data_IF_614995780816
#
_entry.id   IF_614995780816
#
_cell.length_a   1.000
_cell.length_b   1.000
_cell.length_c   1.000
_cell.angle_alpha   90.00
_cell.angle_beta   90.00
_cell.angle_gamma   90.00
#
_symmetry.space_group_name_H-M   'P 1'
#
loop_
_entity.id
_entity.type
_entity.pdbx_description
1 polymer ?
#
# COMPACT_ATOMS: atom_id res chain seq x y z
N UNK A 1 44.36 -54.63 17.47
CA UNK A 1 43.71 -55.51 17.22
C UNK A 1 42.64 -55.12 18.34
N UNK A 2 41.60 -54.44 18.26
CA UNK A 2 40.48 -54.17 19.02
C UNK A 2 40.59 -52.56 20.99
N UNK A 3 40.02 -52.13 20.95
CA UNK A 3 38.57 -51.29 19.95
C UNK A 3 38.21 -50.08 21.38
N UNK A 4 37.64 -48.98 20.57
CA UNK A 4 37.66 -47.68 21.87
C UNK A 4 36.01 -47.63 21.89
N UNK A 5 35.59 -47.39 23.03
CA UNK A 5 34.84 -46.58 23.41
C UNK A 5 33.32 -46.18 23.23
N UNK A 6 32.60 -46.62 24.26
CA UNK A 6 31.26 -45.24 24.76
C UNK A 6 30.13 -45.12 23.96
N UNK A 7 29.06 -45.68 23.89
CA UNK A 7 28.05 -45.45 23.53
C UNK A 7 27.59 -43.83 24.16
N UNK A 8 27.24 -43.18 23.25
CA UNK A 8 26.17 -41.83 23.75
C UNK A 8 25.18 -41.78 23.05
N UNK A 9 24.12 -41.58 24.19
CA UNK A 9 22.84 -41.61 23.37
C UNK A 9 22.43 -40.55 22.86
N UNK A 10 21.89 -40.43 21.36
CA UNK A 10 21.42 -39.44 20.91
C UNK A 10 19.79 -39.26 21.28
N UNK A 11 19.56 -38.08 22.02
CA UNK A 11 17.98 -37.68 22.52
C UNK A 11 17.79 -36.73 21.15
N UNK A 12 16.42 -36.79 20.90
CA UNK A 12 16.04 -36.56 19.98
C UNK A 12 15.23 -35.22 20.65
N UNK A 13 15.60 -33.91 18.98
CA UNK A 13 15.53 -33.05 19.00
C UNK A 13 15.27 -32.51 17.53
N UNK A 14 14.20 -32.68 17.20
CA UNK A 14 13.79 -32.70 15.68
C UNK A 14 12.12 -32.09 15.46
N UNK A 15 11.20 -32.07 16.23
CA UNK A 15 9.76 -32.07 16.43
C UNK A 15 9.39 -30.56 17.18
N UNK A 16 10.00 -29.54 17.34
CA UNK A 16 9.46 -28.24 17.66
C UNK A 16 9.79 -27.37 17.16
N UNK A 17 10.91 -27.90 15.44
CA UNK A 17 10.64 -26.26 14.67
C UNK A 17 9.62 -26.32 13.74
N UNK A 18 9.09 -27.48 13.60
CA UNK A 18 7.43 -27.97 12.23
C UNK A 18 6.26 -27.48 13.38
N UNK A 19 6.41 -27.54 14.54
CA UNK A 19 4.81 -26.95 15.34
C UNK A 19 4.82 -25.58 15.60
N UNK A 20 5.74 -24.90 15.53
CA UNK A 20 6.24 -23.10 15.58
C UNK A 20 5.77 -22.56 14.67
N UNK A 21 6.12 -23.29 12.94
CA UNK A 21 6.00 -22.93 11.83
C UNK A 21 4.70 -22.61 11.31
N UNK A 22 3.51 -23.85 11.72
CA UNK A 22 2.38 -24.09 11.41
C UNK A 22 1.23 -22.74 12.81
N UNK A 23 2.41 -22.71 14.14
CA UNK A 23 1.68 -21.98 15.01
C UNK A 23 1.67 -20.08 14.41
N UNK A 24 2.59 -19.80 13.59
CA UNK A 24 2.58 -19.09 13.17
C UNK A 24 1.74 -18.18 11.98
N UNK A 25 1.47 -19.47 10.57
CA UNK A 25 0.89 -19.22 9.47
C UNK A 25 -0.58 -18.84 10.43
N UNK A 26 -1.08 -20.22 10.65
CA UNK A 26 -2.35 -19.65 11.78
C UNK A 26 -2.44 -18.61 12.44
N UNK A 27 -1.62 -17.78 12.99
CA UNK A 27 -1.52 -17.00 13.38
C UNK A 27 -2.21 -15.56 12.49
N UNK A 28 -1.43 -15.59 11.42
CA UNK A 28 -0.67 -14.78 10.49
C UNK A 28 -2.19 -14.65 9.53
N UNK A 29 -2.76 -15.80 9.19
CA UNK A 29 -4.09 -16.22 8.47
C UNK A 29 -5.54 -15.12 9.43
N UNK A 30 -5.56 -15.74 10.10
CA UNK A 30 -6.37 -15.15 11.39
C UNK A 30 -6.04 -13.66 11.97
N UNK A 31 -5.02 -13.11 11.74
CA UNK A 31 -4.94 -11.53 11.73
C UNK A 31 -5.19 -11.08 9.92
N UNK A 32 -4.64 -12.35 8.70
CA UNK A 32 -5.41 -11.51 7.94
C UNK A 32 -6.69 -11.22 7.46
N UNK A 33 -7.02 -11.99 8.14
CA UNK A 33 -9.02 -11.61 8.70
C UNK A 33 -9.34 -10.60 8.74
N UNK A 34 -8.26 -10.57 10.09
CA UNK A 34 -8.84 -8.87 10.79
C UNK A 34 -8.48 -7.77 10.08
N UNK A 35 -7.51 -8.16 8.82
CA UNK A 35 -6.86 -6.82 8.15
C UNK A 35 -7.70 -6.75 6.98
N UNK A 36 -9.37 -7.94 6.44
CA UNK A 36 -10.14 -7.76 6.03
C UNK A 36 -11.19 -7.01 6.35
N UNK A 37 -11.34 -7.31 7.64
CA UNK A 37 -12.49 -6.97 8.32
C UNK A 37 -11.68 -5.06 8.62
N UNK A 38 -10.76 -4.86 8.72
CA UNK A 38 -9.89 -3.30 9.15
C UNK A 38 -10.43 -2.62 7.52
N UNK A 39 -10.39 -3.10 6.69
CA UNK A 39 -10.19 -2.02 5.45
C UNK A 39 -11.46 -2.57 5.22
N UNK A 40 -12.38 -3.06 5.50
CA UNK A 40 -14.19 -3.45 5.33
C UNK A 40 -14.64 -2.21 5.67
N UNK A 41 -13.87 -1.91 6.90
CA UNK A 41 -14.55 -0.96 8.03
C UNK A 41 -14.21 0.35 7.84
N UNK A 42 -12.75 0.32 7.13
CA UNK A 42 -12.52 1.90 6.89
C UNK A 42 -13.41 2.25 5.63
N UNK A 43 -13.57 1.54 4.61
CA UNK A 43 -14.37 1.57 3.21
C UNK A 43 -15.85 1.82 3.76
N UNK A 44 -16.64 1.33 4.86
CA UNK A 44 -17.69 1.59 4.83
C UNK A 44 -17.77 2.52 6.32
N UNK A 45 -17.00 3.42 6.43
CA UNK A 45 -16.87 4.74 6.88
C UNK A 45 -16.89 5.71 6.23
N UNK A 46 -15.82 5.75 5.23
CA UNK A 46 -15.51 6.52 4.16
C UNK A 46 -16.50 6.70 3.20
N UNK A 47 -17.16 5.52 3.09
CA UNK A 47 -18.39 5.45 1.78
C UNK A 47 -19.63 5.98 2.91
N UNK A 48 -19.68 6.30 4.09
CA UNK A 48 -21.02 6.31 4.76
C UNK A 48 -20.85 7.81 4.89
N UNK A 49 -19.91 8.56 4.42
CA UNK A 49 -19.32 10.46 4.00
C UNK A 49 -19.85 10.77 2.88
N UNK A 50 -18.88 9.84 2.26
CA UNK A 50 -18.95 10.21 0.35
C UNK A 50 -18.44 8.49 -0.31
N UNK A 51 -20.11 8.57 -0.75
CA UNK A 51 -20.45 7.20 -1.05
C UNK A 51 -19.28 6.75 -2.23
N UNK A 52 -18.57 7.78 -3.16
CA UNK A 52 -17.97 7.54 -4.24
C UNK A 52 -16.13 7.51 -3.64
N UNK A 53 -16.30 7.01 -2.64
CA UNK A 53 -14.76 7.73 -1.78
C UNK A 53 -14.20 6.18 -3.05
N UNK A 54 -12.80 6.49 -2.73
CA UNK A 54 -11.81 5.08 -3.57
C UNK A 54 -11.07 4.40 -2.44
N UNK A 55 -11.00 3.23 -2.17
CA UNK A 55 -10.34 2.57 -1.45
C UNK A 55 -9.32 1.76 -2.36
N UNK A 56 -7.55 1.55 -2.23
CA UNK A 56 -7.02 0.69 -3.11
C UNK A 56 -5.73 0.52 -1.68
N UNK A 57 -5.75 -0.71 -0.76
CA UNK A 57 -4.61 -1.85 -0.59
C UNK A 57 -4.08 -1.76 -1.36
N UNK A 58 -2.55 -1.48 -0.70
CA UNK A 58 -1.11 -1.78 -1.63
C UNK A 58 -0.55 -3.36 -0.59
N UNK A 59 0.05 -4.06 -1.94
CA UNK A 59 0.23 -5.50 -1.85
C UNK A 59 -0.63 -6.15 -0.73
N UNK A 60 -0.45 -7.44 0.00
CA UNK A 60 -1.03 -8.32 0.57
C UNK A 60 -2.36 -9.06 -0.57
N UNK A 61 -2.02 -9.10 -1.45
CA UNK A 61 -3.11 -9.65 -2.36
C UNK A 61 -3.73 -11.09 -2.47
N UNK A 62 -3.31 -11.61 -1.26
CA UNK A 62 -4.17 -12.58 -0.93
C UNK A 62 -5.16 -12.43 0.06
N UNK A 63 -5.20 -10.88 0.68
CA UNK A 63 -6.47 -10.24 1.24
C UNK A 63 -7.83 -10.51 0.56
N UNK A 64 -7.46 -10.38 -0.86
CA UNK A 64 -8.78 -10.38 -1.92
C UNK A 64 -9.27 -11.65 -2.09
N UNK A 65 -9.30 -12.82 -1.13
CA UNK A 65 -9.34 -14.41 -1.47
C UNK A 65 -10.04 -14.83 0.25
N UNK A 66 -11.01 -15.94 -0.27
CA UNK A 66 -11.86 -16.53 0.71
C UNK A 66 -10.49 -17.23 1.41
N UNK A 67 -10.57 -17.53 3.40
CA UNK A 67 -9.63 -17.88 4.13
C UNK A 67 -8.10 -17.66 3.30
N UNK A 68 -7.63 -16.33 2.56
CA UNK A 68 -6.42 -15.89 2.22
C UNK A 68 -6.07 -16.95 1.07
N UNK A 69 -6.91 -18.17 0.25
CA UNK A 69 -6.53 -18.73 -0.57
C UNK A 69 -6.65 -18.62 -1.81
N UNK A 70 -6.37 -18.60 -2.59
CA UNK A 70 -6.56 -18.02 -4.23
C UNK A 70 -7.31 -19.02 -4.87
N UNK A 71 -7.20 -20.56 -4.40
CA UNK A 71 -7.82 -21.35 -4.92
C UNK A 71 -9.54 -21.68 -4.55
N UNK A 72 -9.93 -20.78 -3.14
CA UNK A 72 -10.97 -20.64 -2.71
C UNK A 72 -11.45 -19.82 -3.28
N UNK A 73 -11.41 -18.72 -4.29
CA UNK A 73 -12.28 -17.55 -5.01
C UNK A 73 -11.66 -16.29 -4.21
N UNK A 74 -12.48 -15.34 -5.04
CA UNK A 74 -12.44 -14.12 -4.27
C UNK A 74 -13.49 -13.75 -2.95
N UNK A 75 -12.87 -13.11 -2.29
CA UNK A 75 -13.83 -13.01 -0.81
C UNK A 75 -14.40 -11.48 -1.31
N UNK A 76 -15.94 -11.72 -1.37
CA UNK A 76 -17.11 -11.07 -2.09
C UNK A 76 -16.71 -9.79 -1.34
N UNK A 77 -17.18 -9.75 0.11
CA UNK A 77 -17.19 -8.73 0.91
C UNK A 77 -15.91 -7.66 1.30
N UNK A 78 -14.57 -7.98 0.73
CA UNK A 78 -13.26 -7.31 0.75
C UNK A 78 -13.53 -6.92 -0.73
N UNK A 79 -13.80 -7.29 -1.95
CA UNK A 79 -13.81 -7.51 -2.80
C UNK A 79 -14.78 -6.07 -2.99
N UNK A 80 -15.92 -6.30 -2.74
CA UNK A 80 -16.68 -4.95 -2.52
C UNK A 80 -16.63 -3.91 -1.97
N UNK A 81 -15.63 -3.84 -0.84
CA UNK A 81 -15.22 -2.35 -0.35
C UNK A 81 -13.67 -2.08 -0.85
N UNK A 82 -13.38 -2.78 -1.97
CA UNK A 82 -12.25 -2.04 -2.65
C UNK A 82 -12.30 -1.49 -3.74
N UNK A 83 -11.78 -0.79 -4.78
CA UNK A 83 -12.01 -0.20 -6.06
C UNK A 83 -10.41 -0.64 -6.82
N UNK A 84 -9.60 -0.62 -6.05
CA UNK A 84 -8.00 -0.82 -7.65
C UNK A 84 -7.31 -1.86 -5.87
N UNK A 85 -6.34 -2.46 -6.50
CA UNK A 85 -4.80 -2.82 -5.41
C UNK A 85 -3.83 -2.34 -6.19
N UNK A 86 -2.56 -1.88 -5.32
CA UNK A 86 -1.33 -1.50 -5.59
C UNK A 86 -0.62 -2.80 -5.74
N UNK A 87 0.52 -2.65 -6.45
CA UNK A 87 1.58 -3.72 -6.48
C UNK A 87 2.86 -3.17 -6.21
N UNK A 88 3.52 -3.35 -4.96
CA UNK A 88 4.93 -3.10 -5.42
C UNK A 88 5.99 -4.54 -5.85
N UNK A 89 6.99 -4.39 -6.67
CA UNK A 89 7.45 -5.03 -7.06
C UNK A 89 6.77 -6.59 -7.68
N UNK A 90 6.00 -6.22 -8.74
CA UNK A 90 5.36 -7.65 -9.40
C UNK A 90 6.59 -8.03 -10.45
N UNK A 91 6.85 -7.69 -10.95
CA UNK A 91 7.67 -7.74 -12.61
C UNK A 91 8.98 -7.75 -12.17
N UNK A 92 9.54 -6.77 -11.42
CA UNK A 92 10.49 -6.41 -11.16
C UNK A 92 11.15 -5.81 -9.45
N UNK A 93 12.20 -6.42 -8.93
CA UNK A 93 12.47 -5.42 -7.85
C UNK A 93 14.51 -6.19 -8.15
N UNK A 94 14.61 -4.73 -8.52
CA UNK A 94 15.85 -4.79 -9.32
C UNK A 94 16.61 -5.41 -10.21
N UNK A 95 15.63 -6.89 -10.44
CA UNK A 95 16.29 -7.62 -10.99
C UNK A 95 14.80 -8.02 -11.86
N UNK A 96 14.83 -8.38 -12.70
CA UNK A 96 13.45 -9.72 -13.46
C UNK A 96 13.03 -10.75 -12.24
N UNK A 97 11.86 -10.52 -11.47
CA UNK A 97 11.68 -11.44 -11.07
C UNK A 97 10.68 -12.94 -11.51
N UNK A 98 10.93 -14.17 -11.53
CA UNK A 98 9.81 -15.36 -11.90
C UNK A 98 8.37 -15.14 -11.86
N UNK A 99 7.75 -15.34 -12.50
CA UNK A 99 6.16 -15.72 -12.64
C UNK A 99 5.97 -16.19 -11.21
N UNK A 100 5.05 -16.26 -10.42
CA UNK A 100 4.74 -16.56 -9.06
C UNK A 100 3.15 -16.30 -8.80
N UNK A 101 3.13 -17.08 -7.52
CA UNK A 101 1.50 -17.10 -7.13
C UNK A 101 0.73 -15.63 -7.32
N UNK A 102 1.40 -14.61 -6.87
CA UNK A 102 1.45 -13.18 -6.56
C UNK A 102 0.57 -12.69 -8.31
N UNK A 103 1.27 -13.42 -8.85
CA UNK A 103 0.97 -12.63 -10.51
C UNK A 103 -0.54 -13.19 -10.80
N UNK A 104 -0.59 -14.50 -10.27
CA UNK A 104 -1.63 -15.27 -10.68
C UNK A 104 -3.28 -14.87 -9.94
N UNK A 105 -2.57 -14.40 -8.30
CA UNK A 105 -3.47 -13.85 -7.38
C UNK A 105 -3.79 -12.64 -8.31
N UNK A 106 -3.01 -11.39 -8.70
CA UNK A 106 -3.16 -10.41 -9.38
C UNK A 106 -3.88 -10.43 -10.39
N UNK A 107 -3.70 -10.90 -11.18
CA UNK A 107 -4.67 -11.81 -12.44
C UNK A 107 -6.17 -11.90 -12.20
N UNK A 108 -6.51 -12.22 -10.92
CA UNK A 108 -7.69 -12.80 -10.85
C UNK A 108 -8.34 -11.83 -10.50
N UNK A 109 -7.68 -10.71 -9.70
CA UNK A 109 -8.47 -9.85 -8.86
C UNK A 109 -8.63 -8.59 -10.06
N UNK A 110 -7.81 -8.65 -11.07
CA UNK A 110 -8.03 -7.37 -11.98
C UNK A 110 -9.18 -8.11 -12.78
N UNK A 111 -10.29 -9.24 -12.40
CA UNK A 111 -11.15 -9.22 -13.39
C UNK A 111 -12.24 -8.29 -13.04
N UNK A 112 -12.46 -7.39 -11.91
CA UNK A 112 -13.03 -6.55 -11.51
C UNK A 112 -12.29 -5.77 -10.69
N UNK A 113 -11.22 -5.41 -10.48
CA UNK A 113 -10.62 -4.17 -9.80
C UNK A 113 -9.58 -3.69 -10.54
N UNK A 114 -9.49 -1.91 -10.53
CA UNK A 114 -8.13 -1.37 -11.31
C UNK A 114 -6.88 -2.14 -10.06
N UNK A 115 -5.40 -2.43 -11.28
CA UNK A 115 -4.56 -3.05 -10.62
C UNK A 115 -3.47 -1.61 -10.72
N UNK A 116 -2.59 -1.06 -9.72
CA UNK A 116 -1.78 0.18 -9.70
C UNK A 116 -0.52 -1.08 -9.76
N UNK A 117 0.85 -1.02 -10.43
CA UNK A 117 1.97 -1.68 -9.92
C UNK A 117 3.10 -0.42 -10.25
N UNK A 118 3.95 -0.73 -9.08
CA UNK A 118 5.08 0.05 -8.98
C UNK A 118 6.16 -1.07 -8.84
N UNK A 119 7.07 -1.29 -10.02
CA UNK A 119 8.11 -2.18 -9.95
C UNK A 119 9.69 -1.24 -9.59
N UNK A 120 10.31 -2.04 -8.78
CA UNK A 120 11.62 -1.21 -8.66
C UNK A 120 12.93 -1.85 -9.54
N UNK A 121 13.09 -0.82 -10.74
CA UNK A 121 13.75 -1.03 -11.35
C UNK A 121 15.82 -0.09 -11.75
N UNK A 122 16.33 -1.15 -11.59
CA UNK A 122 17.67 -0.43 -11.48
C UNK A 122 18.51 0.23 -12.87
N UNK A 123 18.38 -0.66 -13.34
CA UNK A 123 18.70 -0.93 -15.01
C UNK A 123 17.60 -0.35 -15.77
N UNK A 124 17.86 1.08 -16.06
CA UNK A 124 17.27 1.42 -16.95
C UNK A 124 16.83 1.12 -18.26
N UNK A 125 17.51 -0.32 -19.20
CA UNK A 125 17.03 -0.73 -20.01
C UNK A 125 15.94 -2.09 -19.73
N UNK A 126 15.75 -2.11 -18.45
CA UNK A 126 14.59 -2.59 -18.88
C UNK A 126 13.05 -2.21 -18.45
N UNK A 127 13.19 -0.58 -18.16
CA UNK A 127 12.15 0.35 -17.98
C UNK A 127 11.03 0.00 -18.96
N UNK A 128 11.38 -0.16 -20.60
CA UNK A 128 10.45 -0.72 -21.59
C UNK A 128 9.61 -1.95 -21.80
N UNK A 129 10.46 -2.93 -20.92
CA UNK A 129 10.19 -4.40 -20.44
C UNK A 129 9.17 -4.37 -19.28
N UNK A 130 9.24 -3.97 -18.22
CA UNK A 130 8.29 -3.77 -17.15
C UNK A 130 7.10 -3.06 -17.28
N UNK A 131 7.02 -2.12 -18.18
CA UNK A 131 6.22 -1.56 -19.09
C UNK A 131 5.11 -2.03 -19.75
N UNK A 132 5.97 -3.04 -20.79
CA UNK A 132 5.28 -3.87 -21.71
C UNK A 132 4.04 -5.08 -21.05
N UNK A 133 5.28 -5.15 -19.95
CA UNK A 133 4.84 -6.24 -19.04
C UNK A 133 3.24 -6.29 -18.47
N UNK A 134 3.60 -5.01 -17.61
CA UNK A 134 2.01 -4.60 -17.06
C UNK A 134 1.00 -4.19 -18.02
N UNK A 135 1.26 -3.56 -19.03
CA UNK A 135 0.30 -3.43 -20.40
C UNK A 135 -0.03 -4.88 -20.54
N UNK A 136 0.16 -5.45 -21.04
CA UNK A 136 0.70 -7.25 -21.36
C UNK A 136 -0.94 -7.67 -20.41
N UNK A 137 -0.56 -7.54 -19.21
CA UNK A 137 -1.93 -7.85 -18.45
C UNK A 137 -2.91 -6.83 -18.08
N UNK A 138 -2.77 -5.53 -18.69
CA UNK A 138 -3.85 -4.50 -18.28
C UNK A 138 -3.83 -4.09 -17.19
N UNK A 139 -2.64 -3.50 -16.44
CA UNK A 139 -2.47 -3.26 -15.37
C UNK A 139 -1.69 -1.89 -15.58
N UNK A 140 -2.15 -1.25 -14.44
CA UNK A 140 -1.48 0.21 -14.81
C UNK A 140 -0.41 0.67 -14.19
N UNK A 141 0.94 0.99 -14.37
CA UNK A 141 2.15 1.30 -13.75
C UNK A 141 3.05 2.44 -13.56
N UNK A 142 3.59 2.78 -12.86
CA UNK A 142 4.39 3.72 -12.30
C UNK A 142 6.07 3.38 -12.01
N UNK A 143 7.03 3.04 -12.99
CA UNK A 143 8.04 2.57 -12.86
C UNK A 143 9.04 3.23 -11.73
N UNK A 144 9.67 2.44 -10.77
CA UNK A 144 10.34 3.05 -9.75
C UNK A 144 11.54 2.63 -9.84
N UNK A 145 12.33 3.81 -11.12
CA UNK A 145 13.49 4.08 -11.00
C UNK A 145 14.83 4.49 -9.77
N UNK A 146 16.44 3.60 -9.86
CA UNK A 146 16.95 4.09 -9.12
C UNK A 146 16.71 5.59 -8.58
N UNK A 147 16.80 6.79 -9.38
CA UNK A 147 17.19 8.05 -8.96
C UNK A 147 15.42 8.67 -8.79
N UNK A 148 14.70 7.12 -8.45
CA UNK A 148 13.35 7.79 -8.23
C UNK A 148 13.00 6.79 -6.87
N UNK A 149 13.32 6.45 -6.58
CA UNK A 149 13.55 5.10 -5.56
C UNK A 149 12.61 5.32 -4.40
N UNK A 150 12.10 6.54 -4.02
CA UNK A 150 11.30 7.20 -2.79
C UNK A 150 10.62 8.00 -3.44
N UNK A 151 9.79 7.85 -4.54
CA UNK A 151 8.66 9.04 -5.25
C UNK A 151 9.29 10.43 -5.24
N UNK A 152 10.71 10.72 -5.25
CA UNK A 152 10.57 12.49 -4.99
C UNK A 152 10.27 12.66 -6.33
N UNK A 153 10.48 13.05 -7.76
CA UNK A 153 9.84 13.19 -8.95
C UNK A 153 9.09 12.76 -9.84
N UNK A 154 8.63 13.69 -10.39
CA UNK A 154 7.42 13.63 -11.71
C UNK A 154 8.25 13.04 -12.68
N UNK A 155 8.50 12.04 -13.45
CA UNK A 155 8.91 11.67 -14.87
C UNK A 155 8.41 12.48 -15.90
N UNK A 156 9.47 12.66 -16.47
CA UNK A 156 9.42 13.67 -17.93
C UNK A 156 8.10 13.52 -18.74
N UNK A 157 7.74 11.95 -18.95
CA UNK A 157 6.78 11.58 -19.79
C UNK A 157 5.47 11.10 -18.91
N UNK A 158 4.00 10.96 -19.62
CA UNK A 158 3.23 10.14 -18.76
C UNK A 158 3.38 8.84 -19.75
N UNK A 159 3.47 7.75 -18.75
CA UNK A 159 2.60 6.23 -19.91
C UNK A 159 1.64 6.65 -19.96
N UNK A 160 0.84 5.77 -21.14
CA UNK A 160 -0.42 5.79 -21.74
C UNK A 160 -1.04 7.17 -21.24
N UNK A 161 -0.51 8.31 -21.62
CA UNK A 161 -1.23 9.62 -21.62
C UNK A 161 -2.56 9.84 -22.38
N UNK A 162 -3.34 10.16 -21.49
CA UNK A 162 -5.16 10.02 -21.49
C UNK A 162 -5.77 11.23 -22.10
N UNK A 163 -6.62 11.13 -22.73
CA UNK A 163 -6.77 13.09 -22.81
C UNK A 163 -8.71 13.40 -22.09
N UNK A 164 -8.82 11.80 -21.78
CA UNK A 164 -10.16 11.97 -21.34
C UNK A 164 -10.47 12.23 -19.71
N UNK A 165 -11.39 12.50 -18.71
CA UNK A 165 -11.63 13.01 -17.57
C UNK A 165 -11.82 11.15 -17.28
N UNK A 166 -11.67 11.77 -15.82
CA UNK A 166 -11.56 10.42 -15.05
C UNK A 166 -12.35 10.68 -13.96
N UNK A 167 -13.75 9.87 -13.73
CA UNK A 167 -14.49 9.65 -13.17
C UNK A 167 -14.95 8.51 -12.37
N UNK A 168 -14.15 7.38 -12.74
CA UNK A 168 -13.82 6.40 -11.82
C UNK A 168 -12.38 5.84 -12.03
N UNK A 169 -12.10 4.96 -10.88
CA UNK A 169 -10.52 4.70 -11.29
C UNK A 169 -10.29 3.15 -12.59
N UNK A 170 -11.43 2.93 -12.56
CA UNK A 170 -11.28 2.52 -13.64
C UNK A 170 -10.99 2.44 -15.03
N UNK A 171 -11.68 4.06 -15.41
CA UNK A 171 -10.94 4.65 -16.53
C UNK A 171 -9.85 4.97 -16.50
N UNK A 172 -8.92 4.63 -15.46
CA UNK A 172 -7.57 5.21 -15.38
C UNK A 172 -6.57 4.69 -16.61
N UNK A 173 -5.97 4.90 -17.02
CA UNK A 173 -4.82 4.54 -18.07
C UNK A 173 -3.12 4.61 -17.72
N UNK A 174 -3.13 5.34 -16.74
CA UNK A 174 -1.56 5.89 -15.73
C UNK A 174 -1.99 6.60 -14.30
N UNK A 175 -1.02 6.52 -13.74
CA UNK A 175 -0.66 7.24 -12.17
C UNK A 175 0.50 7.80 -12.10
N UNK A 176 0.39 8.73 -11.30
CA UNK A 176 1.78 9.31 -10.34
C UNK A 176 1.80 9.22 -9.28
N UNK A 177 2.96 8.33 -8.50
CA UNK A 177 3.08 7.63 -7.13
C UNK A 177 4.20 9.13 -7.18
N UNK A 178 3.90 9.64 -6.06
CA UNK A 178 4.96 11.00 -5.55
C UNK A 178 4.07 11.45 -4.37
N UNK A 179 4.97 10.74 -3.12
CA UNK A 179 4.27 10.44 -1.61
C UNK A 179 5.70 11.23 -1.07
N UNK A 180 7.15 11.80 -1.46
CA UNK A 180 8.03 12.08 -0.71
C UNK A 180 7.86 14.02 -1.32
N UNK A 181 7.92 14.85 -0.37
CA UNK A 181 7.54 16.41 -0.51
C UNK A 181 9.27 16.92 -1.14
N UNK A 182 10.46 16.63 -0.80
CA UNK A 182 11.74 16.70 -0.76
C UNK A 182 11.81 17.40 -1.18
N UNK A 183 11.62 17.35 -2.75
CA UNK A 183 12.09 17.84 -4.14
C UNK A 183 11.15 19.36 -4.34
N UNK A 184 10.52 19.48 -3.67
CA UNK A 184 9.83 21.28 -3.36
C UNK A 184 9.64 21.75 -2.51
N UNK A 185 10.06 23.24 -2.45
CA UNK A 185 10.02 24.44 -1.16
C UNK A 185 8.61 24.58 -0.66
N UNK A 186 7.53 24.49 -1.67
CA UNK A 186 6.35 24.69 -1.25
C UNK A 186 5.13 24.19 -1.71
N UNK A 187 4.06 24.08 -0.75
CA UNK A 187 2.78 22.74 -1.74
C UNK A 187 2.72 23.66 -3.03
N UNK A 188 2.43 24.88 -3.07
CA UNK A 188 2.15 25.98 -4.43
C UNK A 188 2.91 25.23 -5.71
N UNK A 189 4.23 25.29 -5.18
CA UNK A 189 5.45 24.34 -6.39
C UNK A 189 4.59 22.70 -6.85
N UNK A 190 4.77 22.62 -6.26
CA UNK A 190 4.09 20.71 -6.17
C UNK A 190 3.16 20.43 -6.87
N UNK A 191 2.03 21.24 -6.52
CA UNK A 191 0.93 21.54 -6.76
C UNK A 191 1.12 22.32 -8.79
N UNK A 192 1.64 23.35 -8.91
CA UNK A 192 2.22 23.68 -10.60
C UNK A 192 2.68 22.64 -11.28
N UNK A 193 3.87 21.80 -10.37
CA UNK A 193 4.13 20.88 -11.47
C UNK A 193 3.64 19.42 -11.60
N UNK A 194 2.66 18.89 -11.08
CA UNK A 194 1.51 18.27 -10.69
C UNK A 194 0.28 18.45 -12.09
N UNK A 195 0.03 19.52 -11.81
CA UNK A 195 -0.72 20.50 -12.69
C UNK A 195 -0.65 20.48 -14.15
N UNK A 196 0.79 20.58 -14.48
CA UNK A 196 1.63 20.58 -15.53
C UNK A 196 1.80 19.15 -15.91
N UNK A 197 1.05 18.34 -15.64
CA UNK A 197 0.95 16.64 -16.68
C UNK A 197 -0.62 16.54 -16.67
N UNK A 198 -1.18 15.32 -17.56
CA UNK A 198 -1.96 14.71 -17.78
C UNK A 198 -2.00 13.34 -17.16
N UNK A 199 -2.05 12.62 -16.09
CA UNK A 199 -1.97 11.87 -15.08
C UNK A 199 -3.61 11.64 -14.59
N UNK A 200 -3.58 10.65 -15.01
CA UNK A 200 -5.03 10.24 -14.66
C UNK A 200 -5.57 10.28 -12.99
N UNK A 201 -4.67 9.52 -12.40
CA UNK A 201 -4.28 9.60 -10.58
C UNK A 201 -3.34 10.06 -10.48
N UNK A 202 -3.70 11.26 -9.30
CA UNK A 202 -2.12 11.44 -8.40
C UNK A 202 -2.46 10.53 -7.10
N UNK A 203 -1.33 9.79 -6.71
CA UNK A 203 -1.15 9.11 -5.30
C UNK A 203 0.09 10.58 -4.52
N UNK A 204 -0.26 11.27 -3.81
CA UNK A 204 0.57 11.83 -3.05
C UNK A 204 -0.25 11.60 -1.57
N UNK A 205 0.96 12.08 -0.21
CA UNK A 205 0.46 12.42 0.70
C UNK A 205 -0.21 13.47 0.99
N UNK A 206 -1.31 13.38 2.07
CA UNK A 206 -2.15 14.35 2.79
C UNK A 206 -1.73 15.64 3.03
N UNK A 207 -0.08 15.48 3.62
CA UNK A 207 1.21 16.33 4.06
C UNK A 207 2.03 16.76 3.25
N UNK A 208 2.19 18.07 3.38
CA UNK A 208 3.09 18.53 2.80
C UNK A 208 4.37 18.74 3.96
N UNK A 209 5.47 18.31 4.37
CA UNK A 209 6.72 18.86 5.36
C UNK A 209 5.46 18.52 6.85
N UNK A 210 4.75 17.20 7.26
CA UNK A 210 3.68 17.84 7.99
C UNK A 210 2.63 19.12 8.12
N UNK A 211 2.56 20.02 7.04
CA UNK A 211 1.59 20.16 6.94
C UNK A 211 0.43 20.18 6.28
N UNK A 212 -0.79 19.69 6.26
CA UNK A 212 -2.18 18.90 5.83
C UNK A 212 -2.34 20.38 4.12
N UNK A 213 -2.39 19.51 3.18
CA UNK A 213 -3.37 20.36 1.89
C UNK A 213 -4.73 20.70 2.73
N UNK A 214 -4.89 21.88 2.33
CA UNK A 214 -6.17 22.16 1.98
C UNK A 214 -7.22 21.94 1.24
N UNK A 215 -8.59 21.76 1.18
CA UNK A 215 -9.63 21.22 0.47
C UNK A 215 -9.09 22.46 -1.30
N UNK A 216 -8.66 23.41 -0.92
CA UNK A 216 -8.88 24.21 -2.09
C UNK A 216 -7.29 23.89 -2.96
N UNK A 217 -6.40 23.12 -2.33
CA UNK A 217 -5.10 22.89 -2.94
C UNK A 217 -5.43 21.22 -3.56
N UNK A 218 -6.25 20.59 -2.93
CA UNK A 218 -6.13 19.47 -3.39
C UNK A 218 -7.67 20.03 -4.55
N UNK A 219 -8.72 20.52 -4.72
CA UNK A 219 -9.37 20.76 -5.38
C UNK A 219 -8.70 21.65 -6.91
N UNK A 220 -7.45 22.21 -6.78
CA UNK A 220 -6.57 22.33 -7.86
C UNK A 220 -5.71 21.37 -8.72
N UNK A 221 -5.15 20.38 -7.58
CA UNK A 221 -4.85 19.32 -8.11
C UNK A 221 -5.74 18.15 -9.19
N UNK A 222 -7.16 18.52 -8.96
CA UNK A 222 -8.14 17.82 -9.59
C UNK A 222 -8.08 18.09 -11.21
N UNK A 223 -7.62 18.75 -11.66
CA UNK A 223 -6.95 19.23 -13.09
C UNK A 223 -6.14 18.85 -13.81
N UNK A 224 -6.59 18.02 -14.63
CA UNK A 224 -5.01 17.95 -16.17
C UNK A 224 -4.61 18.85 -16.69
N UNK A 225 -3.27 19.18 -17.21
CA UNK A 225 -3.01 20.20 -18.22
C UNK A 225 -3.66 20.49 -19.11
N UNK A 226 -4.46 19.22 -19.68
CA UNK A 226 -5.53 19.75 -20.63
C UNK A 226 -6.75 20.00 -20.16
N UNK A 227 -6.94 20.14 -19.38
CA UNK A 227 -8.47 20.91 -18.66
C UNK A 227 -9.51 19.54 -17.94
N UNK A 228 -9.39 18.48 -18.27
CA UNK A 228 -10.36 17.10 -17.64
C UNK A 228 -9.41 16.87 -16.63
N UNK A 229 -10.84 16.43 -15.56
CA UNK A 229 -10.79 15.70 -14.84
C UNK A 229 -10.31 14.89 -14.50
N UNK A 230 -9.25 14.80 -13.10
CA UNK A 230 -8.29 13.55 -12.58
C UNK A 230 -8.83 13.30 -11.27
N UNK A 231 -8.28 12.36 -11.10
CA UNK A 231 -8.52 11.96 -9.15
C UNK A 231 -7.27 11.65 -8.45
N UNK A 232 -7.46 12.31 -7.50
CA UNK A 232 -6.49 12.54 -6.21
C UNK A 232 -6.57 11.52 -5.36
N UNK A 233 -5.60 10.90 -4.71
CA UNK A 233 -6.21 9.55 -3.87
C UNK A 233 -4.31 9.69 -3.16
N UNK A 234 -4.85 9.90 -1.05
CA UNK A 234 -4.11 10.24 -0.17
C UNK A 234 -3.77 8.97 0.08
N UNK A 235 -2.04 8.65 0.13
CA UNK A 235 -1.27 8.23 1.15
C UNK A 235 -1.41 8.19 2.64
N UNK A 236 -1.77 6.23 3.32
CA UNK A 236 -1.94 6.44 4.20
C UNK A 236 -1.26 5.16 4.49
N UNK A 237 -0.78 4.78 5.98
CA UNK A 237 -0.15 4.07 6.28
C UNK A 237 -1.20 3.14 7.37
N UNK A 238 -1.30 2.01 6.97
CA UNK A 238 -2.98 1.66 7.61
C UNK A 238 -2.30 0.45 8.86
N UNK A 239 -0.79 -0.22 9.12
CA UNK A 239 -0.01 -1.39 9.29
C UNK A 239 0.68 -1.32 10.57
N UNK A 240 1.61 0.07 9.95
CA UNK A 240 2.53 0.79 10.77
C UNK A 240 1.94 2.62 10.85
N UNK A 241 2.90 2.76 12.62
CA UNK A 241 2.66 4.10 12.91
C UNK A 241 4.11 4.77 12.82
N UNK A 242 3.78 6.34 11.67
CA UNK A 242 4.56 6.91 11.49
C UNK A 242 5.20 7.70 12.41
N UNK A 243 6.36 8.45 12.79
CA UNK A 243 6.65 9.00 14.38
C UNK A 243 6.20 10.96 13.73
N UNK A 244 6.04 11.33 12.30
CA UNK A 244 6.22 12.30 11.80
C UNK A 244 4.60 13.06 11.78
N UNK A 245 3.44 12.08 12.04
CA UNK A 245 2.25 12.10 11.86
C UNK A 245 1.48 12.83 12.92
N UNK A 246 0.44 14.17 12.62
CA UNK A 246 -0.14 14.96 13.58
C UNK A 246 -0.80 13.66 14.49
N UNK A 247 -1.11 12.52 14.74
CA UNK A 247 -1.28 11.47 15.83
C UNK A 247 -0.43 11.06 16.47
N UNK A 248 0.70 11.34 16.51
CA UNK A 248 2.08 10.60 17.11
C UNK A 248 2.12 11.65 18.06
N UNK A 249 2.01 10.95 19.21
CA UNK A 249 2.60 11.54 20.89
C UNK A 249 3.84 11.25 21.48
N UNK A 250 4.47 12.79 21.63
CA UNK A 250 6.30 12.77 22.21
C UNK A 250 6.21 11.78 23.34
N UNK A 251 5.34 11.11 24.21
CA UNK A 251 5.16 9.71 24.84
C UNK A 251 6.02 9.07 24.48
N UNK A 252 5.59 8.46 23.09
CA UNK A 252 5.30 7.03 22.35
C UNK A 252 7.08 7.19 22.16
N UNK A 253 7.93 7.76 21.80
CA UNK A 253 9.06 7.90 21.79
C UNK A 253 9.96 6.81 23.28
N UNK A 254 9.37 7.07 24.08
CA UNK A 254 10.35 6.07 25.44
C UNK A 254 8.98 5.41 25.81
N UNK A 255 7.70 5.39 25.78
CA UNK A 255 6.69 4.34 26.18
C UNK A 255 5.27 4.03 24.94
N UNK A 256 6.00 2.84 24.37
CA UNK A 256 4.71 2.27 23.44
C UNK A 256 3.67 2.26 23.45
N UNK A 257 2.25 2.29 23.27
CA UNK A 257 1.34 1.76 23.33
C UNK A 257 1.17 0.28 23.20
N UNK A 258 0.35 -0.03 23.64
CA UNK A 258 0.39 -1.78 23.85
C UNK A 258 -0.20 -2.23 22.13
N UNK A 259 -1.02 -1.51 21.50
CA UNK A 259 -0.70 -1.82 19.58
C UNK A 259 0.52 -1.17 18.99
N UNK A 260 1.32 -0.96 19.67
CA UNK A 260 2.99 -0.71 18.58
C UNK A 260 3.54 -1.81 19.03
N UNK A 261 4.26 -2.71 18.43
CA UNK A 261 4.22 -4.14 18.49
C UNK A 261 5.94 -3.78 18.32
N UNK A 262 6.42 -3.67 16.94
CA UNK A 262 7.58 -3.93 16.95
C UNK A 262 8.39 -3.02 15.48
N UNK A 263 9.40 -2.36 15.47
CA UNK A 263 10.18 -1.84 14.78
C UNK A 263 10.05 -2.02 13.22
N UNK A 264 9.73 -1.44 12.35
CA UNK A 264 9.92 -1.92 11.22
C UNK A 264 11.30 -1.99 10.74
N UNK A 265 11.30 -2.84 10.36
CA UNK A 265 13.26 -3.27 9.25
C UNK A 265 13.69 -2.50 8.18
N UNK A 266 14.29 -1.65 7.67
CA UNK A 266 14.71 -0.86 7.16
C UNK A 266 14.03 0.95 7.15
N UNK A 267 12.76 0.77 7.93
CA UNK A 267 12.27 2.23 8.05
C UNK A 267 12.34 2.31 9.72
N UNK A 268 13.36 3.43 10.11
CA UNK A 268 13.54 3.90 11.65
C UNK A 268 13.10 4.26 12.19
N UNK A 269 12.06 5.08 11.30
CA UNK A 269 10.90 6.43 11.99
C UNK A 269 9.43 5.48 11.91
N UNK A 270 9.50 3.99 11.67
CA UNK A 270 7.99 3.67 11.52
C UNK A 270 7.88 2.62 12.71
N UNK A 271 6.32 1.70 12.79
CA UNK A 271 6.92 0.71 13.99
C UNK A 271 5.89 -0.18 13.50
N UNK A 272 5.76 -1.61 13.26
CA UNK A 272 4.27 -1.90 12.91
C UNK A 272 3.46 -1.83 13.96
N UNK A 273 2.24 -2.09 13.35
CA UNK A 273 1.56 -1.63 14.48
C UNK A 273 0.35 -3.50 14.46
N UNK A 274 -0.68 -3.42 16.02
CA UNK A 274 -1.19 -4.23 16.38
C UNK A 274 -2.71 -3.59 15.78
N UNK A 275 -2.87 -3.65 14.17
CA UNK A 275 -3.89 -3.21 13.32
C UNK A 275 -5.59 -3.52 14.11
N UNK A 276 -5.74 -4.48 14.30
CA UNK A 276 -6.70 -4.80 15.07
C UNK A 276 -7.46 -4.77 16.50
N UNK A 277 -6.20 -3.62 17.09
CA UNK A 277 -6.65 -2.38 18.26
C UNK A 277 -7.30 -1.52 18.15
N UNK A 278 -8.48 -1.36 19.05
CA UNK A 278 -9.41 -0.46 18.77
C UNK A 278 -9.01 0.95 18.72
N UNK A 279 -8.14 1.40 19.72
CA UNK A 279 -6.92 2.67 19.72
C UNK A 279 -6.51 2.92 18.24
N UNK A 280 -5.93 2.56 18.23
CA UNK A 280 -5.02 2.40 16.23
C UNK A 280 -6.10 2.58 15.44
N UNK A 281 -7.63 1.54 15.51
CA UNK A 281 -8.66 1.67 14.34
C UNK A 281 -9.35 3.19 14.76
N UNK A 282 -9.49 3.82 15.77
CA UNK A 282 -9.74 5.10 16.04
C UNK A 282 -9.07 6.23 15.93
N UNK A 283 -7.55 5.70 15.60
CA UNK A 283 -6.69 6.70 14.94
C UNK A 283 -6.91 7.06 13.17
N UNK A 284 -6.84 5.87 12.67
CA UNK A 284 -7.27 5.65 10.85
C UNK A 284 -8.67 5.83 10.78
N UNK A 285 -9.74 5.77 11.42
CA UNK A 285 -11.37 5.95 10.97
C UNK A 285 -12.21 6.02 12.16
N UNK A 286 -13.83 6.18 11.78
CA UNK A 286 -14.87 6.41 12.93
C UNK A 286 -14.91 7.34 13.78
N UNK A 287 -14.14 8.00 14.06
CA UNK A 287 -14.21 9.73 14.56
C UNK A 287 -13.95 10.87 13.38
N UNK A 288 -14.10 12.04 13.81
CA UNK A 288 -14.33 13.69 13.13
C UNK A 288 -12.51 13.61 13.50
N UNK A 289 -11.75 13.29 14.07
CA UNK A 289 -10.31 13.12 14.42
C UNK A 289 -9.56 12.29 13.90
N UNK A 290 -9.92 11.52 12.77
CA UNK A 290 -9.59 9.97 12.61
C UNK A 290 -8.86 10.42 11.13
N UNK A 291 -7.87 9.82 10.50
CA UNK A 291 -7.08 10.40 9.42
C UNK A 291 -7.76 10.03 8.34
N UNK A 292 -8.80 8.88 7.96
CA UNK A 292 -9.54 9.07 6.69
C UNK A 292 -10.67 10.44 7.00
N UNK A 293 -11.45 10.67 7.59
CA UNK A 293 -12.44 11.63 8.06
C UNK A 293 -11.33 13.48 7.38
N UNK A 294 -9.94 13.35 8.01
CA UNK A 294 -9.00 14.40 7.56
C UNK A 294 -8.94 14.09 5.62
N UNK A 295 -8.78 13.11 5.42
CA UNK A 295 -8.64 13.04 3.70
C UNK A 295 -9.75 13.26 3.18
N UNK A 296 -10.77 12.95 3.67
CA UNK A 296 -12.00 13.13 3.30
C UNK A 296 -12.67 14.53 2.95
N UNK A 297 -12.08 15.64 5.00
CA UNK A 297 -12.81 16.61 4.33
C UNK A 297 -11.80 17.55 3.36
N UNK A 298 -10.21 16.93 3.51
CA UNK A 298 -9.56 17.98 2.35
C UNK A 298 -9.75 17.51 1.35
N UNK A 299 -10.77 16.75 1.06
CA UNK A 299 -11.42 16.53 -0.10
C UNK A 299 -10.93 15.37 -1.68
N UNK A 300 -10.21 14.52 -1.20
CA UNK A 300 -9.72 13.50 -1.91
C UNK A 300 -10.24 12.75 -2.53
N UNK A 301 -9.96 12.40 -3.63
CA UNK A 301 -11.37 11.09 -3.86
C UNK A 301 -10.84 9.96 -3.34
N UNK A 302 -9.87 9.40 -2.40
CA UNK A 302 -9.64 8.24 -2.16
C UNK A 302 -8.57 7.94 -1.32
N UNK A 303 -8.64 6.98 -0.77
CA UNK A 303 -7.23 6.59 -0.12
C UNK A 303 -6.82 5.28 -0.26
N UNK A 304 -5.38 5.60 -0.19
CA UNK A 304 -4.10 4.38 -0.67
C UNK A 304 -4.22 3.76 0.39
N UNK A 305 -3.83 2.41 0.73
CA UNK A 305 -3.53 2.03 2.35
C UNK A 305 -2.44 1.48 2.41
N UNK A 306 -1.41 1.73 3.05
CA UNK A 306 -0.25 1.40 2.45
C UNK A 306 0.20 0.30 4.20
N UNK A 307 0.85 -0.88 4.14
CA UNK A 307 0.92 -1.81 5.07
C UNK A 307 0.60 -2.66 5.12
N UNK A 308 -0.88 -2.87 4.35
CA UNK A 308 -1.90 -4.30 4.83
C UNK A 308 -0.92 -5.54 4.66
N UNK A 309 -0.21 -5.67 4.40
CA UNK A 309 0.81 -6.83 4.81
C UNK A 309 1.03 -7.07 6.34
N UNK A 310 0.69 -6.20 7.10
CA UNK A 310 1.38 -5.79 8.62
C UNK A 310 0.90 -7.05 9.24
N UNK A 311 -0.47 -7.86 8.81
CA UNK A 311 -1.10 -9.42 9.24
C UNK A 311 0.78 -10.59 9.18
N UNK A 312 1.34 -10.47 7.69
CA UNK A 312 2.40 -11.26 7.64
C UNK A 312 3.75 -11.15 9.05
N UNK A 313 4.23 -9.29 8.79
CA UNK A 313 4.88 -9.50 9.11
C UNK A 313 5.53 -9.00 10.90
N UNK A 314 3.79 -8.68 11.23
CA UNK A 314 3.66 -9.02 13.12
C UNK A 314 4.38 -10.49 13.12
N UNK A 315 4.04 -11.24 12.70
CA UNK A 315 4.55 -12.62 12.65
C UNK A 315 5.82 -13.42 12.51
N UNK A 316 6.42 -13.33 11.00
CA UNK A 316 7.41 -13.49 10.43
C UNK A 316 8.35 -12.38 10.37
N UNK A 317 9.47 -12.21 10.36
CA UNK A 317 10.60 -11.88 10.21
C UNK A 317 11.02 -12.06 8.49
N UNK A 318 11.28 -11.10 7.70
CA UNK A 318 12.34 -11.28 6.58
C UNK A 318 13.42 -12.40 6.73
#
# INVERSE_FOLDING_TARGET
>A
MYRNINNKIFLLFSLTILLFSCSKEKRSDKAAEKMQEFVINISNYARGIDPDFIIIPQNGAELSFNNIDASEGLNSNYISAIDGVGIEALFYDEQLLPEDERLNMVKQIKTSKKVLVSDYITDNTNVADAISRNKSEGFICFPRVSNNYDYLYIPDSVIDENINEITSLQDAKNYLYLINTDSYSTKQDMINAISATNFDVVLIDMDFNEESFTSTEISQLKTKLNGAKRLVISYINVGAAENWRYYWKKKWNTVHPCWMKKKYEGYKDERWVKFWKKDWQEIIYGNDNSYIKKIINAGFDGAYLDNVEAFYFLYYKD
#
